data_IF_191978144562
#
_entry.id   IF_191978144562
#
_cell.length_a   1.000
_cell.length_b   1.000
_cell.length_c   1.000
_cell.angle_alpha   90.00
_cell.angle_beta   90.00
_cell.angle_gamma   90.00
#
_symmetry.space_group_name_H-M   'P 1'
#
loop_
_entity.id
_entity.type
_entity.pdbx_description
1 polymer ?
#
# COMPACT_ATOMS: atom_id res chain seq x y z
N UNK A 1 -68.88 -4.49 -9.21
CA UNK A 1 -67.90 -4.80 -10.86
C UNK A 1 -66.32 -3.87 -10.96
N UNK A 2 -67.27 -2.68 -10.54
CA UNK A 2 -65.89 -1.60 -10.66
C UNK A 2 -64.63 -1.79 -9.62
N UNK A 3 -64.59 -2.11 -8.04
CA UNK A 3 -64.46 -1.86 -7.21
C UNK A 3 -62.35 -3.28 -7.68
N UNK A 4 -63.42 -4.27 -7.72
CA UNK A 4 -62.79 -5.56 -8.01
C UNK A 4 -61.50 -5.36 -9.35
N UNK A 5 -62.07 -4.69 -10.11
CA UNK A 5 -61.17 -4.28 -11.75
C UNK A 5 -59.92 -3.23 -10.95
N UNK A 6 -60.43 -2.53 -10.30
CA UNK A 6 -59.35 -1.27 -9.63
C UNK A 6 -58.52 -2.02 -8.82
N UNK A 7 -58.81 -2.57 -8.09
CA UNK A 7 -57.78 -3.02 -7.04
C UNK A 7 -56.86 -4.05 -7.86
N UNK A 8 -56.95 -5.09 -8.89
CA UNK A 8 -56.20 -5.47 -10.00
C UNK A 8 -55.52 -4.39 -10.62
N UNK A 9 -55.81 -3.79 -11.35
CA UNK A 9 -54.64 -2.61 -11.60
C UNK A 9 -53.98 -2.07 -10.76
N UNK A 10 -54.10 -1.96 -9.29
CA UNK A 10 -53.41 -1.35 -8.46
C UNK A 10 -52.22 -2.36 -8.21
N UNK A 11 -52.91 -3.62 -8.09
CA UNK A 11 -51.58 -4.80 -7.89
C UNK A 11 -51.05 -5.04 -9.26
N UNK A 12 -51.23 -4.73 -9.97
CA UNK A 12 -50.58 -4.55 -11.72
C UNK A 12 -49.61 -3.78 -11.63
N UNK A 13 -49.78 -2.52 -10.89
CA UNK A 13 -49.25 -1.64 -11.13
C UNK A 13 -48.04 -1.83 -9.67
N UNK A 14 -48.35 -2.60 -8.93
CA UNK A 14 -47.33 -2.55 -7.47
C UNK A 14 -46.29 -3.17 -8.38
N UNK A 15 -46.79 -4.37 -8.74
CA UNK A 15 -46.12 -5.48 -9.53
C UNK A 15 -45.25 -4.88 -10.38
N UNK A 16 -45.46 -4.46 -11.18
CA UNK A 16 -44.69 -3.24 -12.26
C UNK A 16 -43.73 -2.32 -12.06
N UNK A 17 -44.09 -2.18 -10.88
CA UNK A 17 -43.00 -1.14 -9.87
C UNK A 17 -41.78 -1.79 -9.44
N UNK A 18 -42.38 -2.98 -8.71
CA UNK A 18 -41.28 -4.10 -7.82
C UNK A 18 -40.50 -4.35 -8.95
N UNK A 19 -40.46 -4.89 -10.16
CA UNK A 19 -40.45 -5.59 -11.24
C UNK A 19 -39.20 -4.50 -11.78
N UNK A 20 -39.48 -2.91 -12.03
CA UNK A 20 -38.66 -2.14 -12.53
C UNK A 20 -37.34 -2.19 -10.93
N UNK A 21 -37.43 -1.56 -9.78
CA UNK A 21 -37.01 -1.30 -8.72
C UNK A 21 -36.11 -2.85 -8.52
N UNK A 22 -36.51 -3.94 -8.96
CA UNK A 22 -35.55 -5.17 -8.75
C UNK A 22 -34.44 -4.95 -9.69
N UNK A 23 -34.55 -4.67 -11.10
CA UNK A 23 -34.03 -4.70 -11.97
C UNK A 23 -32.38 -3.44 -12.10
N UNK A 24 -33.13 -2.16 -10.97
CA UNK A 24 -32.22 -1.21 -11.17
C UNK A 24 -31.39 -1.93 -9.67
N UNK A 25 -31.67 -2.09 -9.19
CA UNK A 25 -31.13 -2.64 -7.58
C UNK A 25 -30.40 -3.75 -8.22
N UNK A 26 -30.45 -4.85 -9.00
CA UNK A 26 -29.40 -5.64 -9.66
C UNK A 26 -28.51 -4.81 -10.82
N UNK A 27 -28.41 -3.96 -11.53
CA UNK A 27 -27.84 -2.49 -12.24
C UNK A 27 -26.90 -2.25 -11.07
N UNK A 28 -27.37 -1.89 -9.90
CA UNK A 28 -26.40 -1.39 -9.31
C UNK A 28 -25.72 -2.36 -8.11
N UNK A 29 -26.11 -3.20 -8.06
CA UNK A 29 -25.11 -4.19 -7.31
C UNK A 29 -23.93 -4.54 -8.40
N UNK A 30 -24.52 -5.12 -9.77
CA UNK A 30 -23.52 -5.44 -10.85
C UNK A 30 -22.32 -4.22 -10.68
N UNK A 31 -22.61 -3.06 -11.08
CA UNK A 31 -21.79 -1.82 -10.72
C UNK A 31 -20.54 -1.71 -9.38
N UNK A 32 -21.36 -2.40 -8.09
CA UNK A 32 -20.33 -2.45 -7.23
C UNK A 32 -19.39 -3.38 -7.49
N UNK A 33 -20.12 -4.79 -7.61
CA UNK A 33 -19.57 -5.53 -7.99
C UNK A 33 -17.98 -5.60 -8.93
N UNK A 34 -18.25 -4.79 -9.84
CA UNK A 34 -17.27 -4.27 -11.27
C UNK A 34 -15.85 -3.14 -10.24
N UNK A 35 -16.76 -2.64 -9.29
CA UNK A 35 -15.91 -1.06 -8.52
C UNK A 35 -14.67 -2.21 -7.41
N UNK A 36 -15.64 -3.18 -6.98
CA UNK A 36 -14.90 -4.11 -5.73
C UNK A 36 -13.53 -4.74 -6.66
N UNK A 37 -13.91 -5.87 -7.32
CA UNK A 37 -12.72 -6.30 -8.42
C UNK A 37 -11.82 -5.19 -8.94
N UNK A 38 -12.15 -4.30 -9.48
CA UNK A 38 -11.08 -2.96 -9.15
C UNK A 38 -10.71 -2.60 -8.47
N UNK A 39 -10.89 -2.82 -7.35
CA UNK A 39 -10.31 -2.20 -6.05
C UNK A 39 -9.35 -3.16 -5.61
N UNK A 40 -9.68 -4.64 -5.71
CA UNK A 40 -8.77 -6.09 -5.23
C UNK A 40 -7.47 -5.91 -6.10
N UNK A 41 -8.13 -5.50 -7.58
CA UNK A 41 -6.55 -5.43 -8.74
C UNK A 41 -5.60 -4.28 -8.31
N UNK A 42 -6.08 -3.46 -7.72
CA UNK A 42 -5.33 -1.84 -7.19
C UNK A 42 -4.66 -2.36 -5.55
N UNK A 43 -5.44 -3.39 -4.62
CA UNK A 43 -4.60 -3.81 -3.54
C UNK A 43 -3.65 -4.56 -4.21
N UNK A 44 -3.89 -5.74 -5.10
CA UNK A 44 -2.55 -6.49 -5.23
C UNK A 44 -1.21 -5.67 -5.88
N UNK A 45 -1.48 -4.85 -6.83
CA UNK A 45 -0.22 -4.01 -7.19
C UNK A 45 -0.08 -2.85 -6.40
N UNK A 46 -0.40 -2.69 -5.32
CA UNK A 46 0.20 -1.63 -3.51
C UNK A 46 0.96 -3.00 -3.40
N UNK A 47 0.91 -4.19 -3.15
CA UNK A 47 1.24 -5.22 -2.14
C UNK A 47 2.32 -5.45 -3.01
N UNK A 48 2.54 -6.34 -4.10
CA UNK A 48 3.80 -6.15 -4.84
C UNK A 48 4.85 -4.53 -4.96
N UNK A 49 4.05 -3.47 -5.04
CA UNK A 49 4.96 -2.22 -4.76
C UNK A 49 5.36 -2.28 -3.42
N UNK A 50 4.76 -2.37 -2.60
CA UNK A 50 5.29 -2.81 -0.92
C UNK A 50 6.38 -3.37 -0.75
N UNK A 51 6.28 -5.21 -1.45
CA UNK A 51 7.22 -5.83 -1.52
C UNK A 51 8.59 -5.93 -2.31
N UNK A 52 8.34 -4.86 -3.34
CA UNK A 52 9.34 -4.38 -4.03
C UNK A 52 10.28 -3.18 -3.33
N UNK A 53 9.61 -2.21 -2.11
CA UNK A 53 10.01 -1.48 -1.84
C UNK A 53 11.10 -1.74 -0.59
N UNK A 54 10.20 -2.74 0.19
CA UNK A 54 10.89 -3.65 1.55
C UNK A 54 12.20 -4.19 1.14
N UNK A 55 12.36 -4.90 -0.24
CA UNK A 55 13.53 -5.76 -0.85
C UNK A 55 14.41 -4.63 -1.05
N UNK A 56 14.00 -3.70 -1.88
CA UNK A 56 15.42 -2.77 -1.89
C UNK A 56 15.79 -2.00 -0.32
N UNK A 57 15.06 -1.41 0.44
CA UNK A 57 15.26 -0.94 1.61
C UNK A 57 16.24 -1.88 1.93
N UNK A 58 15.96 -3.13 2.52
CA UNK A 58 16.65 -3.89 3.31
C UNK A 58 18.29 -4.48 2.54
N UNK A 59 18.31 -4.52 1.15
CA UNK A 59 19.48 -4.64 0.25
C UNK A 59 20.35 -2.95 0.56
N UNK A 60 19.63 -2.12 0.41
CA UNK A 60 20.47 -0.86 0.93
C UNK A 60 20.73 -0.52 2.37
N UNK A 61 20.06 -1.18 3.44
CA UNK A 61 20.53 -1.33 4.68
C UNK A 61 21.65 -2.00 4.99
N UNK A 62 21.83 -3.24 4.71
CA UNK A 62 22.92 -4.10 4.43
C UNK A 62 23.93 -3.95 4.25
N UNK A 63 23.83 -3.30 2.42
CA UNK A 63 25.16 -2.48 2.42
C UNK A 63 25.85 -1.43 2.92
N UNK A 64 25.53 -0.45 3.22
CA UNK A 64 25.47 0.77 4.31
C UNK A 64 25.80 0.08 5.77
N UNK A 65 25.33 -0.85 6.16
CA UNK A 65 25.68 -1.70 7.41
C UNK A 65 27.18 -2.05 7.31
N UNK A 66 27.72 -2.98 6.46
CA UNK A 66 28.34 -3.51 5.71
C UNK A 66 29.65 -2.60 5.59
N UNK A 67 29.14 -1.54 4.76
CA UNK A 67 30.15 -0.13 4.71
C UNK A 67 30.20 0.43 5.97
N UNK A 68 29.94 0.73 6.88
CA UNK A 68 30.04 0.97 8.58
C UNK A 68 31.02 0.56 9.02
N UNK A 69 31.04 -0.92 9.30
CA UNK A 69 31.88 -2.26 9.80
C UNK A 69 33.00 -1.89 9.19
N UNK A 70 33.11 -1.78 8.08
CA UNK A 70 34.96 -1.93 7.22
C UNK A 70 34.89 -0.43 8.03
N UNK A 71 34.31 0.83 7.75
CA UNK A 71 34.68 1.75 7.94
C UNK A 71 35.20 1.48 9.51
N UNK A 72 34.64 1.70 10.39
CA UNK A 72 34.23 1.10 12.18
C UNK A 72 36.12 0.39 12.11
N UNK A 73 36.49 -0.52 11.35
CA UNK A 73 37.41 -1.24 11.62
C UNK A 73 39.31 -0.49 10.90
N UNK A 74 38.94 0.46 10.07
CA UNK A 74 39.73 1.27 9.37
C UNK A 74 40.11 2.01 9.71
N UNK A 75 39.52 2.69 10.52
CA UNK A 75 39.67 4.37 10.83
C UNK A 75 40.16 4.33 12.20
N UNK A 76 41.54 4.91 12.04
CA UNK A 76 42.22 5.62 13.33
C UNK A 76 41.33 5.96 14.41
N UNK A 77 41.51 5.60 15.95
CA UNK A 77 40.79 5.88 17.13
C UNK A 77 41.47 7.37 17.55
N UNK A 78 40.70 8.31 18.04
CA UNK A 78 41.17 9.62 18.44
C UNK A 78 41.94 9.43 19.47
N UNK A 79 42.69 8.32 19.87
CA UNK A 79 43.46 8.37 20.68
C UNK A 79 44.63 7.84 20.32
N UNK A 80 44.84 7.45 19.09
CA UNK A 80 45.98 6.79 18.43
C UNK A 80 46.12 8.06 17.52
N UNK A 81 45.09 9.07 16.94
CA UNK A 81 45.29 10.68 16.19
C UNK A 81 46.17 11.41 17.29
N UNK A 82 46.23 11.31 18.85
CA UNK A 82 46.57 12.49 19.66
C UNK A 82 48.06 11.73 19.58
N UNK A 83 48.12 10.52 19.96
CA UNK A 83 49.69 9.65 20.06
C UNK A 83 49.82 10.06 18.90
N UNK A 84 49.42 10.32 18.02
CA UNK A 84 50.54 10.71 16.48
C UNK A 84 50.98 12.14 16.67
N UNK A 85 50.48 12.46 16.36
CA UNK A 85 50.42 14.22 17.09
C UNK A 85 51.34 14.43 17.80
N UNK A 86 51.08 14.30 19.17
CA UNK A 86 52.47 14.16 20.01
C UNK A 86 53.72 14.06 19.85
N UNK A 87 53.99 12.58 18.52
CA UNK A 87 55.06 12.03 18.48
C UNK A 87 55.18 13.16 16.99
N UNK A 88 54.89 13.49 16.46
CA UNK A 88 55.18 14.28 15.42
C UNK A 88 55.95 15.91 15.83
N UNK A 89 54.83 16.27 16.84
CA UNK A 89 55.46 17.47 17.69
C UNK A 89 56.69 17.47 18.65
N UNK A 90 57.13 16.00 18.59
CA UNK A 90 58.25 15.82 19.11
C UNK A 90 59.35 15.86 18.66
N UNK A 91 59.28 15.55 17.18
CA UNK A 91 60.59 15.22 16.29
C UNK A 91 60.33 16.09 15.54
N UNK A 92 59.58 17.32 15.09
CA UNK A 92 59.85 18.23 14.32
C UNK A 92 60.12 19.65 15.87
N UNK A 93 61.48 19.81 15.81
CA UNK A 93 61.94 20.35 16.52
C UNK A 93 61.49 22.29 15.90
#
# INVERSE_FOLDING_TARGET
>A
MNDANQTTKMLQAILSGQTALKQELIGRIDKVDLKVDGLDGKVDKLDKKIDKVEKRLTERLDKIGMQLAYLEDDTPTREEFDQLEQRVNTLSP
#
